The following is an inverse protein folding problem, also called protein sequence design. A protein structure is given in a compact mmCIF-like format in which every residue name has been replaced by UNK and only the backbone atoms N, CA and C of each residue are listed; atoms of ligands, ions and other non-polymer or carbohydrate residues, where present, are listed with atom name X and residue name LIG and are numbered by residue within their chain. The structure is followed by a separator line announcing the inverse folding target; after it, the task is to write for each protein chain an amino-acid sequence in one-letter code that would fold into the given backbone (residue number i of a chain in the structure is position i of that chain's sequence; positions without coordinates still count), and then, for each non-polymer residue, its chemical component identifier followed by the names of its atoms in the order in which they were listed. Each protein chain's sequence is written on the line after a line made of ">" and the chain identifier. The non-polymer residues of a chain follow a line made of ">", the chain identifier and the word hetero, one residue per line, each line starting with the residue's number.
data_IF_706860333223
#
_entry.id   IF_706860333223
#
_cell.length_a   1.000
_cell.length_b   1.000
_cell.length_c   1.000
_cell.angle_alpha   90.00
_cell.angle_beta   90.00
_cell.angle_gamma   90.00
#
_symmetry.space_group_name_H-M   'P 1'
#
loop_
_entity.id
_entity.type
_entity.pdbx_description
1 polymer ?
#
# COMPACT_ATOMS: atom_id res chain seq x y z
N UNK A 1 -16.12 23.88 17.20
CA UNK A 1 -16.50 22.79 16.10
C UNK A 1 -17.83 22.99 16.24
N UNK A 2 -18.66 22.98 14.46
CA UNK A 2 -20.01 23.12 14.44
C UNK A 2 -20.62 21.62 13.78
N UNK A 3 -21.07 21.01 15.09
CA UNK A 3 -21.95 20.12 14.34
C UNK A 3 -22.80 19.39 13.20
N UNK A 4 -22.75 20.48 12.69
CA UNK A 4 -23.52 21.06 11.13
C UNK A 4 -22.61 20.26 10.35
N UNK A 5 -21.38 21.13 10.45
CA UNK A 5 -20.19 20.67 9.21
C UNK A 5 -19.73 19.08 9.60
N UNK A 6 -19.40 18.26 10.58
CA UNK A 6 -19.30 17.27 10.78
C UNK A 6 -20.59 15.96 10.06
N UNK A 7 -21.41 16.24 10.42
CA UNK A 7 -22.51 15.65 10.16
C UNK A 7 -23.05 16.12 8.69
N UNK A 8 -22.73 16.72 7.93
CA UNK A 8 -22.56 16.81 6.74
C UNK A 8 -21.89 16.05 5.97
N UNK A 9 -20.10 15.91 6.41
CA UNK A 9 -19.26 16.07 5.88
C UNK A 9 -19.57 13.94 6.13
N UNK A 10 -19.70 13.61 6.99
CA UNK A 10 -19.57 11.86 7.45
C UNK A 10 -21.02 11.41 8.22
N UNK A 11 -21.27 10.38 7.26
CA UNK A 11 -22.67 9.55 7.89
C UNK A 11 -21.98 9.01 9.17
N UNK A 12 -21.58 8.58 9.76
CA UNK A 12 -21.17 8.52 11.48
C UNK A 12 -21.32 9.04 11.93
N UNK A 13 -21.00 10.12 11.87
CA UNK A 13 -21.62 11.10 12.64
C UNK A 13 -22.95 11.44 12.53
N UNK A 14 -23.16 11.80 11.31
CA UNK A 14 -24.70 12.01 11.25
C UNK A 14 -25.51 11.30 11.92
N UNK A 15 -25.17 9.96 12.14
CA UNK A 15 -25.85 9.01 13.02
C UNK A 15 -25.96 8.96 14.44
N UNK A 16 -24.63 8.57 14.56
CA UNK A 16 -24.25 9.10 16.09
C UNK A 16 -25.26 9.92 16.99
N UNK A 17 -24.80 11.52 16.11
CA UNK A 17 -25.65 12.81 16.35
C UNK A 17 -26.96 12.37 16.47
N UNK A 18 -27.82 12.14 15.51
CA UNK A 18 -29.12 12.35 15.18
C UNK A 18 -30.09 10.59 15.93
N UNK A 19 -29.07 9.47 16.14
CA UNK A 19 -29.34 8.34 16.24
C UNK A 19 -29.87 8.30 18.03
N UNK A 20 -30.29 7.55 18.18
CA UNK A 20 -30.68 7.77 20.34
C UNK A 20 -29.77 6.28 20.48
N UNK A 21 -27.88 6.42 20.11
CA UNK A 21 -27.19 6.10 21.28
C UNK A 21 -26.45 6.95 22.26
N UNK A 22 -25.96 6.23 23.14
CA UNK A 22 -25.41 6.73 24.34
C UNK A 22 -24.11 8.07 23.87
N UNK A 23 -24.17 8.38 22.88
CA UNK A 23 -23.54 9.23 22.32
C UNK A 23 -24.10 10.37 21.21
N UNK A 24 -25.15 9.55 21.53
CA UNK A 24 -26.12 11.56 21.37
C UNK A 24 -26.76 12.33 22.63
N UNK A 25 -26.46 11.17 23.65
CA UNK A 25 -27.25 11.87 24.68
C UNK A 25 -25.98 12.38 25.27
N UNK A 26 -24.82 12.04 25.38
CA UNK A 26 -23.20 12.47 26.35
C UNK A 26 -23.01 13.83 24.97
N UNK A 27 -23.03 13.53 24.07
CA UNK A 27 -22.45 14.65 23.23
C UNK A 27 -21.12 14.49 23.00
N UNK A 28 -20.35 13.19 23.43
CA UNK A 28 -19.43 12.75 23.10
C UNK A 28 -19.04 11.19 21.84
N UNK A 29 -18.27 11.78 20.84
CA UNK A 29 -17.88 10.66 20.23
C UNK A 29 -16.63 10.09 20.25
N UNK A 30 -16.10 9.20 20.89
CA UNK A 30 -14.80 8.50 20.97
C UNK A 30 -14.50 7.99 19.57
N UNK A 31 -13.69 8.24 19.23
CA UNK A 31 -12.75 7.79 17.98
C UNK A 31 -11.47 6.99 18.56
N UNK A 32 -11.69 5.80 18.08
CA UNK A 32 -10.55 4.73 18.41
C UNK A 32 -8.86 4.86 17.72
N UNK A 33 -9.14 6.62 16.87
CA UNK A 33 -8.05 6.91 16.31
C UNK A 33 -6.51 6.86 16.86
N UNK A 34 -5.69 6.18 17.33
CA UNK A 34 -4.68 6.25 18.53
C UNK A 34 -3.45 7.90 18.15
N UNK A 35 -4.16 8.36 17.63
CA UNK A 35 -2.98 9.52 17.33
C UNK A 35 -3.87 11.07 16.86
N UNK A 36 -3.60 12.14 17.92
CA UNK A 36 -4.20 13.28 17.57
C UNK A 36 -4.12 13.98 16.47
N UNK A 37 -2.88 14.15 15.58
CA UNK A 37 -2.37 14.54 14.66
C UNK A 37 -3.69 13.47 13.29
N UNK A 38 -3.54 12.59 13.43
CA UNK A 38 -4.81 12.18 12.33
C UNK A 38 -5.83 12.77 12.42
N UNK A 39 -7.00 13.18 13.62
CA UNK A 39 -7.66 14.16 13.61
C UNK A 39 -7.37 15.01 13.22
N UNK A 40 -6.23 15.61 13.84
CA UNK A 40 -6.21 17.05 12.82
C UNK A 40 -6.21 16.99 11.12
N UNK A 41 -5.67 16.08 11.10
CA UNK A 41 -6.16 16.37 9.20
C UNK A 41 -6.85 16.04 8.59
N UNK A 42 -8.20 15.02 9.79
CA UNK A 42 -9.48 15.26 9.01
C UNK A 42 -10.36 16.22 9.42
N UNK A 43 -9.86 17.14 10.53
CA UNK A 43 -10.05 18.68 10.94
C UNK A 43 -9.70 19.94 9.49
N UNK A 44 -8.30 19.89 9.40
CA UNK A 44 -8.01 20.02 7.70
C UNK A 44 -8.55 20.32 6.89
N UNK A 45 -8.74 19.28 6.25
CA UNK A 45 -9.92 18.81 5.74
C UNK A 45 -11.13 19.77 5.68
N UNK A 46 -12.29 19.10 7.08
CA UNK A 46 -13.18 19.62 7.09
C UNK A 46 -13.42 21.00 7.06
N UNK A 47 -12.57 22.01 7.07
CA UNK A 47 -12.19 23.34 7.20
C UNK A 47 -11.89 24.12 6.08
N UNK A 48 -10.98 23.41 5.61
CA UNK A 48 -10.33 24.29 3.78
C UNK A 48 -10.58 23.32 2.75
N UNK A 49 -10.83 21.93 2.67
CA UNK A 49 -11.31 20.74 1.65
C UNK A 49 -9.96 20.48 1.14
N UNK A 50 -9.20 21.06 1.44
CA UNK A 50 -7.63 19.95 0.99
C UNK A 50 -6.82 19.65 1.70
N UNK A 51 -6.23 18.90 1.61
CA UNK A 51 -4.83 17.97 2.64
C UNK A 51 -3.55 18.21 2.51
N UNK A 52 -3.27 19.20 2.85
CA UNK A 52 -1.65 19.92 2.61
C UNK A 52 -0.55 18.86 2.36
N UNK A 53 0.04 18.23 1.11
CA UNK A 53 1.28 17.92 1.27
C UNK A 53 2.59 18.21 1.56
N UNK A 54 3.30 17.34 2.41
CA UNK A 54 4.39 17.85 3.37
C UNK A 54 5.80 17.34 2.82
N UNK A 55 6.62 18.27 2.42
CA UNK A 55 8.07 17.85 1.69
C UNK A 55 9.16 17.30 3.02
N UNK A 56 8.42 15.99 3.52
CA UNK A 56 9.45 15.60 4.41
C UNK A 56 10.63 14.95 4.26
N UNK A 57 11.09 15.23 5.11
CA UNK A 57 13.45 14.57 4.91
C UNK A 57 13.02 13.67 4.47
N UNK A 58 13.93 12.99 3.73
CA UNK A 58 14.66 11.66 2.94
C UNK A 58 14.26 10.59 4.34
N UNK A 59 14.34 9.53 3.75
CA UNK A 59 14.21 7.83 4.82
C UNK A 59 13.02 6.98 5.28
N UNK A 60 13.32 6.05 6.02
CA UNK A 60 12.31 5.34 6.63
C UNK A 60 11.78 5.81 7.45
N UNK A 61 12.25 6.64 8.71
CA UNK A 61 11.54 7.31 9.82
C UNK A 61 10.67 8.65 9.17
N UNK A 62 11.04 9.03 8.30
CA UNK A 62 10.60 10.21 7.32
C UNK A 62 8.89 9.98 6.40
N UNK A 63 9.02 8.43 6.21
CA UNK A 63 7.50 8.05 5.77
C UNK A 63 6.08 7.84 6.45
N UNK A 64 6.49 9.05 7.91
CA UNK A 64 5.75 9.01 8.87
C UNK A 64 4.60 10.34 8.13
N UNK A 65 4.69 11.03 7.59
CA UNK A 65 3.22 10.78 6.15
C UNK A 65 2.57 10.37 5.59
N UNK A 66 3.39 9.52 5.12
CA UNK A 66 2.63 8.20 4.14
C UNK A 66 1.76 7.42 5.58
N UNK A 67 2.50 7.23 6.53
CA UNK A 67 1.63 6.41 7.77
C UNK A 67 0.44 7.50 8.13
N UNK A 68 0.45 8.67 8.12
CA UNK A 68 -0.35 9.81 8.52
C UNK A 68 -1.49 9.47 7.78
N UNK A 69 -1.35 9.70 6.23
CA UNK A 69 -2.33 9.59 5.53
C UNK A 69 -2.94 8.41 5.44
N UNK A 70 -2.26 7.30 5.69
CA UNK A 70 -2.53 5.79 5.72
C UNK A 70 -3.76 5.67 6.78
N UNK A 71 -2.79 5.83 8.47
CA UNK A 71 -4.16 6.39 9.09
C UNK A 71 -5.40 6.94 9.06
N UNK A 72 -4.84 7.96 8.29
CA UNK A 72 -6.11 9.29 7.83
C UNK A 72 -7.52 8.37 7.04
N UNK A 73 -7.00 7.39 5.79
CA UNK A 73 -7.85 6.93 5.09
C UNK A 73 -8.46 6.03 5.76
N UNK A 74 -7.83 5.07 6.94
CA UNK A 74 -8.42 4.46 7.89
C UNK A 74 -9.77 5.07 8.59
N UNK A 75 -9.20 6.34 9.07
CA UNK A 75 -10.22 7.29 9.46
C UNK A 75 -11.60 7.51 8.67
N UNK A 76 -11.54 7.86 7.42
CA UNK A 76 -12.12 8.12 6.38
C UNK A 76 -13.38 7.07 6.38
N UNK A 77 -12.98 5.45 6.01
CA UNK A 77 -13.52 4.32 6.30
C UNK A 77 -14.33 4.48 7.69
N UNK A 78 -13.82 3.85 8.71
CA UNK A 78 -14.67 4.29 9.69
C UNK A 78 -15.49 5.60 10.25
N UNK A 79 -15.30 7.09 9.47
CA UNK A 79 -16.04 7.43 9.51
C UNK A 79 -17.71 7.46 8.22
N UNK A 80 -17.38 6.63 7.47
CA UNK A 80 -18.29 6.55 6.12
C UNK A 80 -17.97 7.54 5.53
N UNK A 81 -16.71 8.63 5.25
CA UNK A 81 -16.60 10.07 5.05
C UNK A 81 -15.45 9.53 3.50
N UNK A 82 -16.10 8.76 2.18
CA UNK A 82 -15.58 8.62 0.81
C UNK A 82 -14.96 10.09 0.81
N UNK A 83 -15.59 11.45 0.67
CA UNK A 83 -14.89 12.33 0.26
C UNK A 83 -13.17 12.90 0.69
N UNK A 84 -14.25 12.49 1.93
CA UNK A 84 -11.90 12.10 2.82
C UNK A 84 -11.48 11.58 2.16
N UNK A 85 -11.81 10.14 1.91
CA UNK A 85 -11.10 9.57 1.35
C UNK A 85 -10.34 9.40 -0.01
N UNK A 86 -10.94 10.11 -0.57
CA UNK A 86 -10.52 10.45 -2.09
C UNK A 86 -9.72 11.60 -1.77
N UNK A 87 -9.73 13.02 -0.94
CA UNK A 87 -8.77 13.81 -0.70
C UNK A 87 -7.39 13.02 -0.01
N UNK A 88 -7.30 11.99 0.96
CA UNK A 88 -6.30 11.22 1.47
C UNK A 88 -5.45 10.63 0.36
N UNK A 89 -5.90 10.12 -0.58
CA UNK A 89 -5.92 9.65 -1.81
C UNK A 89 -4.93 10.32 -2.76
N UNK A 90 -5.53 11.12 -2.75
CA UNK A 90 -5.11 12.74 -3.42
C UNK A 90 -3.49 13.30 -3.18
N UNK A 91 -4.12 13.18 -2.19
CA UNK A 91 -2.56 13.62 -1.45
C UNK A 91 -1.37 12.82 -1.61
N UNK A 92 -1.72 11.84 -1.28
CA UNK A 92 -0.95 9.76 -1.18
C UNK A 92 -0.44 10.19 -2.70
N UNK A 93 -0.80 10.81 -3.76
CA UNK A 93 -0.79 10.50 -5.36
C UNK A 93 0.06 11.78 -5.35
N UNK A 94 -0.28 12.68 -4.93
CA UNK A 94 0.59 14.03 -5.07
C UNK A 94 2.34 14.17 -4.64
N UNK A 95 2.02 13.48 -3.38
CA UNK A 95 2.90 12.91 -2.80
C UNK A 95 4.42 12.16 -3.35
N UNK A 96 3.83 11.28 -4.53
CA UNK A 96 4.87 10.27 -5.46
C UNK A 96 5.30 11.18 -6.17
N UNK A 97 4.68 12.12 -6.48
CA UNK A 97 5.06 13.14 -7.73
C UNK A 97 6.38 14.11 -6.67
N UNK A 98 6.16 14.84 -5.96
CA UNK A 98 7.00 15.69 -4.98
C UNK A 98 8.25 14.90 -4.61
N UNK A 99 9.40 16.08 -4.65
CA UNK A 99 10.86 15.91 -4.61
C UNK A 99 10.68 16.24 -3.10
N UNK A 100 11.50 15.00 -2.25
CA UNK A 100 11.89 15.51 -0.48
C UNK A 100 12.99 16.85 -0.52
N UNK A 101 13.54 17.44 0.71
CA UNK A 101 14.64 18.06 0.87
C UNK A 101 16.02 17.77 0.23
N UNK A 102 15.80 16.37 -0.36
CA UNK A 102 17.22 15.53 -0.84
C UNK A 102 17.33 15.67 -2.75
N UNK A 103 16.02 16.03 -2.77
CA UNK A 103 15.73 15.92 -4.32
C UNK A 103 15.15 14.95 -5.01
N UNK A 104 15.00 13.77 -4.57
CA UNK A 104 14.53 12.58 -4.32
C UNK A 104 12.80 12.52 -4.57
N UNK A 105 12.54 11.42 -5.08
CA UNK A 105 11.19 11.19 -4.59
C UNK A 105 10.75 9.70 -3.91
N UNK A 106 10.08 10.12 -2.88
CA UNK A 106 10.10 8.97 -1.93
C UNK A 106 8.70 7.74 -1.92
N UNK A 107 8.40 7.21 -1.61
CA UNK A 107 6.74 6.13 -1.96
C UNK A 107 6.71 5.59 -0.70
N UNK A 108 5.47 5.09 -0.46
CA UNK A 108 5.17 4.22 0.88
C UNK A 108 6.35 2.75 0.77
N UNK A 109 6.39 2.60 2.46
CA UNK A 109 7.12 1.24 2.63
C UNK A 109 6.78 0.36 2.97
N UNK A 110 7.25 -0.66 3.94
CA UNK A 110 7.02 -1.39 4.32
C UNK A 110 5.98 -1.00 5.61
N UNK A 111 6.13 -0.50 6.51
CA UNK A 111 5.20 -0.46 7.55
C UNK A 111 4.00 0.44 6.91
N UNK A 112 3.78 1.15 6.31
CA UNK A 112 2.81 1.72 5.86
C UNK A 112 1.95 0.87 4.58
N UNK A 113 2.74 -0.40 4.00
CA UNK A 113 1.96 -1.49 3.66
C UNK A 113 0.92 -2.23 4.24
N UNK A 114 1.94 -2.63 5.44
CA UNK A 114 1.01 -3.43 6.26
C UNK A 114 -0.12 -2.64 6.67
N UNK A 115 0.29 -1.74 7.33
CA UNK A 115 -1.21 -0.74 7.78
C UNK A 115 -2.29 -0.91 7.05
N UNK A 116 -2.01 -0.81 5.97
CA UNK A 116 -2.93 -0.56 4.86
C UNK A 116 -3.98 -1.77 4.74
N UNK A 117 -2.97 -2.91 4.50
CA UNK A 117 -3.77 -4.50 4.30
C UNK A 117 -4.35 -4.73 5.73
N UNK A 118 -3.21 -4.29 6.71
CA UNK A 118 -4.25 -4.89 7.95
C UNK A 118 -5.68 -4.18 8.33
N UNK A 119 -5.68 -2.71 8.03
CA UNK A 119 -6.87 -1.96 8.33
C UNK A 119 -7.83 -1.92 7.15
N UNK A 120 -7.66 -2.07 5.80
CA UNK A 120 -8.62 -2.26 4.92
C UNK A 120 -9.09 -3.45 3.99
N UNK A 121 -10.09 -3.31 3.79
CA UNK A 121 -10.78 -4.22 2.69
C UNK A 121 -10.07 -5.12 1.47
N UNK A 122 -9.97 -6.34 1.37
CA UNK A 122 -9.39 -6.27 -0.07
C UNK A 122 -9.90 -5.63 -1.08
N UNK A 123 -10.86 -5.40 -1.47
CA UNK A 123 -11.67 -4.35 -2.46
C UNK A 123 -11.16 -2.88 -2.53
N UNK A 124 -10.23 -2.47 -1.27
CA UNK A 124 -9.66 -1.12 -1.28
C UNK A 124 -8.67 -0.85 -2.30
N UNK A 125 -9.27 0.35 -2.63
CA UNK A 125 -8.21 1.41 -3.73
C UNK A 125 -7.21 2.06 -3.02
N UNK A 126 -6.80 1.80 -1.84
CA UNK A 126 -5.71 2.23 -1.16
C UNK A 126 -4.58 1.49 -1.29
N UNK A 127 -5.18 -0.04 -1.23
CA UNK A 127 -3.93 -1.20 -2.19
C UNK A 127 -4.13 -1.72 -3.17
N UNK A 128 -4.90 -0.96 -3.98
CA UNK A 128 -4.45 -1.00 -5.60
C UNK A 128 -3.13 0.73 -5.74
N UNK A 129 -3.57 1.45 -5.07
CA UNK A 129 -2.61 2.16 -5.29
C UNK A 129 -1.06 1.71 -4.81
N UNK A 130 -1.10 1.34 -3.55
CA UNK A 130 0.45 0.71 -3.17
C UNK A 130 0.90 -0.73 -4.59
N UNK A 131 0.24 -1.01 -4.90
CA UNK A 131 0.38 -2.51 -5.90
C UNK A 131 1.07 -1.40 -7.15
N UNK A 132 0.52 -0.47 -7.33
CA UNK A 132 0.63 0.77 -8.89
C UNK A 132 1.91 1.06 -8.67
N UNK A 133 1.77 1.48 -7.45
CA UNK A 133 3.37 2.47 -7.06
C UNK A 133 4.50 1.35 -7.41
N UNK A 134 4.14 -0.14 -6.78
CA UNK A 134 5.27 -1.12 -6.77
C UNK A 134 5.77 -1.28 -8.27
N UNK A 135 4.51 -1.37 -9.20
CA UNK A 135 4.83 -1.80 -10.54
C UNK A 135 5.02 -1.25 -11.34
N UNK A 136 5.12 0.55 -11.33
CA UNK A 136 5.44 1.14 -12.18
C UNK A 136 6.49 1.89 -11.69
N UNK A 137 7.14 2.05 -10.33
CA UNK A 137 8.44 3.07 -9.49
C UNK A 137 9.07 2.06 -9.03
N UNK A 138 8.50 0.55 -8.50
CA UNK A 138 8.95 -0.21 -7.48
C UNK A 138 10.44 -0.54 -8.48
N UNK A 139 11.33 -1.05 -7.20
CA UNK A 139 12.78 -1.68 -7.88
C UNK A 139 12.96 -2.82 -6.92
N UNK A 140 13.93 -3.83 -7.00
CA UNK A 140 13.55 -5.20 -6.22
C UNK A 140 13.75 -5.05 -4.87
N UNK A 141 14.96 -3.83 -4.78
CA UNK A 141 15.38 -3.66 -3.15
C UNK A 141 14.44 -2.99 -2.03
N UNK A 142 13.48 -2.65 -2.79
CA UNK A 142 12.14 -1.73 -1.96
C UNK A 142 11.04 -3.20 -1.19
N UNK A 143 11.47 -4.15 -1.42
CA UNK A 143 10.96 -5.57 -0.83
C UNK A 143 12.40 -6.21 0.48
N UNK A 144 13.42 -5.23 0.02
CA UNK A 144 14.43 -5.72 1.24
C UNK A 144 15.09 -4.70 2.28
N UNK A 145 15.67 -3.66 1.05
CA UNK A 145 16.23 -2.15 2.38
C UNK A 145 14.96 -1.75 2.67
N UNK A 146 13.86 -1.72 2.58
CA UNK A 146 12.43 -0.55 2.81
C UNK A 146 11.90 -1.56 3.36
N UNK A 147 11.80 -2.71 3.83
CA UNK A 147 11.09 -3.31 4.13
C UNK A 147 11.61 -4.77 4.79
N UNK A 148 10.61 -5.24 5.99
CA UNK A 148 11.17 -6.59 6.43
C UNK A 148 9.78 -7.45 5.91
N UNK A 149 10.23 -9.21 5.97
CA UNK A 149 8.44 -10.06 5.99
C UNK A 149 8.15 -9.54 6.20
N UNK A 150 7.51 -9.46 7.64
CA UNK A 150 6.64 -8.70 8.44
C UNK A 150 6.01 -7.31 7.68
N UNK A 151 6.61 -6.86 7.24
CA UNK A 151 5.94 -5.66 6.56
C UNK A 151 5.06 -5.74 5.79
N UNK A 152 5.59 -7.19 5.11
CA UNK A 152 5.11 -7.57 3.36
C UNK A 152 3.93 -8.79 3.42
N UNK A 153 2.76 -8.05 3.79
CA UNK A 153 1.50 -8.82 4.28
C UNK A 153 1.60 -10.14 2.71
N UNK A 154 0.97 -11.69 2.22
CA UNK A 154 1.31 -12.51 1.95
C UNK A 154 0.49 -11.74 0.58
N UNK A 155 -0.56 -11.33 0.66
CA UNK A 155 -1.56 -10.69 0.10
C UNK A 155 -0.92 -9.57 -0.95
N UNK A 156 -0.78 -8.49 -0.51
CA UNK A 156 0.32 -7.84 -1.10
C UNK A 156 1.62 -8.10 -2.10
N UNK A 157 2.47 -9.09 -1.70
CA UNK A 157 3.20 -9.62 -2.29
C UNK A 157 2.66 -10.59 -3.79
N UNK A 158 0.99 -11.04 -3.31
CA UNK A 158 0.60 -12.04 -4.28
C UNK A 158 0.40 -10.84 -5.50
N UNK A 159 -0.52 -9.61 -5.39
CA UNK A 159 -0.88 -8.49 -5.73
C UNK A 159 -0.48 -7.99 -6.78
N UNK A 160 1.08 -7.77 -5.83
CA UNK A 160 2.67 -7.33 -7.12
C UNK A 160 2.86 -8.35 -8.10
N UNK A 161 2.65 -9.38 -7.44
CA UNK A 161 3.12 -10.64 -8.57
C UNK A 161 2.32 -10.68 -9.39
N UNK A 162 1.07 -10.76 -9.96
CA UNK A 162 -0.24 -10.98 -10.64
C UNK A 162 0.12 -9.00 -11.43
N UNK A 163 -0.13 -8.30 -10.57
CA UNK A 163 0.43 -6.90 -11.58
C UNK A 163 2.10 -6.89 -12.21
N UNK A 164 2.55 -7.42 -11.60
CA UNK A 164 3.74 -7.15 -12.50
C UNK A 164 4.20 -8.24 -13.65
N UNK A 165 3.28 -9.44 -13.00
CA UNK A 165 3.27 -10.68 -14.65
C UNK A 165 2.42 -9.98 -15.63
N UNK A 166 1.07 -9.33 -15.81
CA UNK A 166 0.04 -8.14 -16.36
C UNK A 166 1.16 -7.30 -16.79
N UNK A 167 2.08 -6.73 -16.51
CA UNK A 167 2.83 -5.20 -17.21
C UNK A 167 4.01 -5.84 -18.14
N UNK A 168 4.75 -6.73 -17.21
CA UNK A 168 6.03 -6.67 -17.72
C UNK A 168 5.99 -7.08 -19.40
N UNK A 169 7.17 -7.20 -20.33
CA UNK A 169 6.90 -7.30 -21.31
C UNK A 169 7.59 -8.82 -20.97
N UNK A 170 6.87 -9.83 -21.64
CA UNK A 170 7.29 -11.04 -22.11
C UNK A 170 8.39 -11.07 -22.51
N UNK A 171 9.43 -12.10 -21.53
CA UNK A 171 11.01 -11.89 -21.82
C UNK A 171 11.65 -12.35 -23.12
N UNK A 172 11.93 -12.30 -24.21
CA UNK A 172 12.31 -13.10 -25.79
C UNK A 172 12.73 -14.19 -25.13
N UNK A 173 12.77 -15.44 -25.59
CA UNK A 173 13.15 -16.52 -24.84
C UNK A 173 14.24 -17.19 -24.95
N UNK A 174 14.97 -16.50 -23.58
CA UNK A 174 16.80 -17.62 -24.13
C UNK A 174 16.94 -18.67 -22.68
N UNK A 175 16.17 -18.51 -21.58
CA UNK A 175 16.56 -19.85 -20.67
C UNK A 175 16.07 -20.53 -20.44
N UNK A 176 14.73 -21.03 -20.83
CA UNK A 176 14.75 -22.51 -21.38
C UNK A 176 14.82 -23.29 -22.68
N UNK A 177 15.68 -22.58 -23.26
CA UNK A 177 16.37 -22.60 -24.50
C UNK A 177 17.69 -23.19 -24.50
N UNK A 178 18.48 -23.14 -23.26
CA UNK A 178 19.55 -23.51 -22.83
C UNK A 178 19.66 -24.89 -22.45
N UNK A 179 18.37 -25.47 -21.86
CA UNK A 179 18.66 -26.62 -21.75
C UNK A 179 18.47 -27.06 -20.33
N UNK A 180 17.73 -28.30 -20.11
CA UNK A 180 17.48 -28.58 -18.60
C UNK A 180 18.26 -28.49 -17.34
N UNK A 181 19.37 -28.36 -18.09
CA UNK A 181 21.03 -28.77 -16.73
C UNK A 181 20.69 -27.68 -15.90
N UNK A 182 20.13 -26.14 -16.42
CA UNK A 182 20.53 -25.46 -15.35
C UNK A 182 19.41 -25.37 -14.05
N UNK A 183 18.57 -26.17 -14.64
CA UNK A 183 17.67 -26.73 -13.77
C UNK A 183 18.15 -27.79 -12.52
N UNK A 184 18.88 -28.59 -13.32
CA UNK A 184 19.52 -30.06 -12.82
C UNK A 184 20.36 -30.05 -11.72
N UNK A 185 19.99 -31.02 -10.13
CA UNK A 185 20.86 -31.13 -9.55
C UNK A 185 22.22 -31.56 -9.67
N UNK A 186 23.01 -31.07 -10.46
CA UNK A 186 24.49 -31.61 -10.73
C UNK A 186 25.58 -32.04 -9.30
N UNK A 187 25.74 -33.16 -9.81
CA UNK A 187 26.60 -33.97 -8.64
C UNK A 187 28.10 -33.77 -9.10
N UNK A 188 28.92 -34.82 -8.43
CA UNK A 188 30.43 -34.78 -9.08
C UNK A 188 30.30 -35.54 -10.61
N UNK A 189 29.24 -35.93 -10.87
CA UNK A 189 28.78 -36.91 -12.02
C UNK A 189 28.12 -36.22 -13.11
N UNK A 190 28.02 -36.97 -14.01
CA UNK A 190 27.97 -35.89 -15.43
C UNK A 190 26.25 -35.95 -15.47
N UNK A 191 25.30 -34.81 -16.27
CA UNK A 191 24.45 -34.75 -16.43
C UNK A 191 23.36 -36.45 -16.97
N UNK A 192 23.17 -36.08 -15.71
CA UNK A 192 21.26 -37.17 -15.90
C UNK A 192 20.89 -37.54 -17.72
N UNK A 193 20.94 -36.45 -18.37
CA UNK A 193 20.48 -36.36 -19.17
C UNK A 193 21.57 -36.69 -20.75
N UNK A 194 22.53 -36.50 -20.30
CA UNK A 194 23.63 -36.76 -21.17
C UNK A 194 24.09 -38.09 -21.22
N UNK A 195 23.51 -38.82 -19.50
CA UNK A 195 23.42 -40.33 -19.92
C UNK A 195 22.55 -40.98 -20.61
N UNK A 196 21.24 -40.86 -21.19
CA UNK A 196 20.22 -41.01 -21.62
C UNK A 196 20.67 -40.91 -22.94
N UNK A 197 21.18 -39.90 -23.26
CA UNK A 197 21.44 -39.55 -25.14
C UNK A 197 22.46 -40.07 -25.90
N UNK A 198 22.91 -41.72 -24.77
CA UNK A 198 24.40 -42.60 -25.01
C UNK A 198 23.07 -44.31 -25.17
N UNK A 199 21.72 -44.12 -24.83
CA UNK A 199 20.93 -45.08 -24.74
C UNK A 199 20.71 -45.53 -26.55
N UNK A 200 20.74 -47.01 -26.39
CA UNK A 200 20.17 -47.02 -28.14
C UNK A 200 19.00 -47.23 -27.92
N UNK A 201 18.57 -46.34 -29.11
CA UNK A 201 16.62 -45.93 -29.33
C UNK A 201 16.24 -47.43 -29.65
N UNK A 202 15.31 -47.85 -29.31
CA UNK A 202 14.29 -48.66 -29.55
C UNK A 202 14.02 -49.05 -31.17
N UNK A 203 14.37 -50.10 -31.37
CA UNK A 203 13.66 -50.32 -32.94
C UNK A 203 12.72 -50.91 -33.53
#
# INVERSE_FOLDING_TARGET
>A
MKQSMICASSNFFKKAVLGGWRESEEGLVRLESDSPDVFNVYMQWLYYRTIPVRIDEPGIRENAEYMLLAKAFALGDMLQDGSFQDAVMDAMVDKTSSEASDGQKWFPVGPVIRFIYENTLASSKARLFLVDVYTFKGRGNWLTDWATQDDLPKEFLFDIAQSLLNKRQRPEWHGLVQGSCEYHQHGASDCYKSLLDLRPKPG
#
